data_IF_030119500600
#
_entry.id   IF_030119500600
#
_cell.length_a   1.000
_cell.length_b   1.000
_cell.length_c   1.000
_cell.angle_alpha   90.00
_cell.angle_beta   90.00
_cell.angle_gamma   90.00
#
_symmetry.space_group_name_H-M   'P 1'
#
loop_
_entity.id
_entity.type
_entity.pdbx_description
1 polymer ?
#
# COMPACT_ATOMS: atom_id res chain seq x y z
N UNK A 1 14.42 21.56 1.48
CA UNK A 1 14.65 21.45 2.96
C UNK A 1 14.31 20.27 3.37
N UNK A 2 14.83 18.92 3.18
CA UNK A 2 14.58 17.31 3.11
C UNK A 2 14.41 17.50 4.52
N UNK A 3 13.18 17.45 6.15
CA UNK A 3 13.45 17.14 7.25
C UNK A 3 13.07 15.63 7.30
N UNK A 4 14.55 15.09 6.67
CA UNK A 4 14.82 14.01 6.80
C UNK A 4 14.95 13.19 8.77
N UNK A 5 14.60 12.29 9.46
CA UNK A 5 14.66 12.06 10.41
C UNK A 5 13.54 12.41 10.94
N UNK A 6 12.79 14.00 10.26
CA UNK A 6 11.67 14.83 11.47
C UNK A 6 10.52 13.51 11.59
N UNK A 7 10.53 13.49 12.74
CA UNK A 7 9.42 13.00 14.01
C UNK A 7 8.43 13.51 14.30
N UNK A 8 7.01 13.49 14.71
CA UNK A 8 5.88 13.74 15.65
C UNK A 8 6.44 13.34 17.20
N UNK A 9 6.29 15.29 17.78
CA UNK A 9 6.27 14.88 19.13
C UNK A 9 5.28 15.69 20.22
N UNK A 10 4.82 15.24 20.98
CA UNK A 10 3.68 15.60 21.73
C UNK A 10 4.01 16.08 22.86
N UNK A 11 3.58 17.44 23.21
CA UNK A 11 4.27 18.06 24.76
C UNK A 11 2.94 17.53 25.72
N UNK A 12 2.93 16.43 26.67
CA UNK A 12 1.83 16.06 27.34
C UNK A 12 2.44 16.56 29.04
N UNK A 13 1.19 16.79 29.54
CA UNK A 13 0.90 17.11 31.06
C UNK A 13 -0.26 15.28 31.66
N UNK A 14 0.28 14.42 32.27
CA UNK A 14 0.24 13.42 33.10
C UNK A 14 0.24 13.83 34.64
N UNK A 15 -1.43 13.73 35.45
CA UNK A 15 -1.55 14.13 36.27
C UNK A 15 -2.22 12.48 37.03
N UNK A 16 -1.37 12.28 38.26
CA UNK A 16 -2.30 10.78 39.09
C UNK A 16 -3.44 11.39 39.55
N UNK A 17 -4.20 10.85 39.34
CA UNK A 17 -5.31 11.34 40.64
C UNK A 17 -5.66 10.51 41.35
N UNK A 18 -4.75 9.82 42.24
CA UNK A 18 -4.66 9.59 43.51
C UNK A 18 -3.45 10.18 44.24
N UNK A 19 -2.43 10.41 43.71
CA UNK A 19 -1.58 11.33 44.25
C UNK A 19 -1.09 12.89 44.15
N UNK A 20 -2.39 13.48 43.18
CA UNK A 20 -1.95 14.64 42.61
C UNK A 20 -0.69 15.01 42.28
N UNK A 21 0.56 14.22 42.01
CA UNK A 21 1.32 14.39 41.13
C UNK A 21 1.09 14.74 39.87
N UNK A 22 1.92 15.73 39.32
CA UNK A 22 2.11 15.97 38.02
C UNK A 22 3.30 16.14 37.36
N UNK A 23 3.44 15.03 35.89
CA UNK A 23 4.50 15.34 35.44
C UNK A 23 4.19 15.85 33.91
N UNK A 24 5.35 16.66 33.22
CA UNK A 24 5.19 17.12 31.60
C UNK A 24 6.52 16.83 31.15
N UNK A 25 6.19 16.70 29.96
CA UNK A 25 7.72 16.48 28.93
C UNK A 25 6.87 15.83 27.74
N UNK A 26 7.84 15.90 26.66
CA UNK A 26 8.26 15.65 25.25
C UNK A 26 7.92 14.15 25.35
N UNK A 27 6.99 13.48 24.43
CA UNK A 27 7.02 12.44 24.16
C UNK A 27 6.95 12.11 22.47
N UNK A 28 7.78 11.24 21.92
CA UNK A 28 8.04 10.84 20.56
C UNK A 28 8.12 9.75 19.92
N UNK A 29 7.87 9.06 19.12
CA UNK A 29 8.01 7.85 18.59
C UNK A 29 9.36 7.55 17.66
N UNK A 30 10.53 8.39 17.99
CA UNK A 30 11.30 8.46 17.24
C UNK A 30 11.31 8.51 16.32
N UNK A 31 12.14 8.30 14.67
CA UNK A 31 13.06 7.50 13.87
C UNK A 31 14.21 7.20 13.81
N UNK A 32 14.43 7.10 12.42
CA UNK A 32 16.09 6.34 12.30
C UNK A 32 17.05 6.93 12.28
N UNK A 33 16.75 8.26 12.58
CA UNK A 33 18.11 9.09 13.42
C UNK A 33 17.67 9.42 14.67
N UNK A 34 16.33 9.39 15.26
CA UNK A 34 16.29 9.78 16.68
C UNK A 34 15.75 8.93 17.68
N UNK A 35 16.18 8.26 18.48
CA UNK A 35 15.43 7.59 19.47
C UNK A 35 14.37 7.71 20.35
N UNK A 36 13.27 7.05 20.37
CA UNK A 36 12.52 7.27 20.47
C UNK A 36 12.05 7.75 22.12
N UNK A 37 11.49 8.92 22.70
CA UNK A 37 11.64 9.82 23.89
C UNK A 37 10.12 9.17 24.55
N UNK A 38 10.35 8.57 25.68
CA UNK A 38 9.21 8.67 26.85
C UNK A 38 9.07 9.01 27.70
N UNK A 39 7.90 9.53 28.53
CA UNK A 39 7.55 10.27 29.77
C UNK A 39 7.64 9.39 30.69
N UNK A 40 8.68 9.46 31.51
CA UNK A 40 8.37 8.45 32.96
C UNK A 40 7.47 8.83 33.84
N UNK A 41 6.27 8.18 34.09
CA UNK A 41 5.42 8.95 34.97
C UNK A 41 6.12 8.00 36.84
N UNK A 42 6.12 7.02 36.85
CA UNK A 42 6.69 6.59 37.83
C UNK A 42 7.62 5.69 37.58
N UNK A 43 8.39 4.57 39.12
CA UNK A 43 9.35 3.55 39.16
C UNK A 43 8.74 2.56 38.10
N UNK A 44 7.48 2.57 38.15
CA UNK A 44 6.85 1.08 37.22
C UNK A 44 6.10 1.83 35.39
N UNK A 45 5.76 2.99 35.59
CA UNK A 45 5.25 2.76 34.51
C UNK A 45 5.79 4.41 33.86
N UNK A 46 5.14 4.01 31.95
CA UNK A 46 5.79 5.39 31.23
C UNK A 46 5.37 5.51 30.27
N UNK A 47 4.87 6.59 29.67
CA UNK A 47 4.23 6.98 28.59
C UNK A 47 4.98 7.08 27.20
N UNK A 48 4.47 6.21 26.24
CA UNK A 48 4.94 6.11 25.10
C UNK A 48 4.32 6.70 24.04
N UNK A 49 4.77 7.12 22.69
CA UNK A 49 4.00 7.23 21.43
C UNK A 49 4.81 6.21 20.67
N UNK A 50 3.53 5.07 20.18
CA UNK A 50 3.69 4.35 19.52
C UNK A 50 4.10 4.89 18.08
N UNK A 51 4.67 3.58 17.03
CA UNK A 51 4.94 4.03 16.15
C UNK A 51 3.68 4.12 15.10
N UNK A 52 3.74 4.90 13.75
CA UNK A 52 2.47 4.99 13.04
C UNK A 52 2.25 4.23 11.70
N UNK A 53 1.53 3.34 11.59
CA UNK A 53 1.49 2.63 10.39
C UNK A 53 1.04 3.35 9.00
N UNK A 54 1.90 3.14 8.55
CA UNK A 54 1.72 3.14 7.03
C UNK A 54 0.47 3.45 6.05
N UNK A 55 -0.15 4.39 5.96
CA UNK A 55 -1.58 4.74 5.62
C UNK A 55 -1.67 4.52 3.31
N UNK A 56 -0.86 4.30 3.23
CA UNK A 56 -0.54 4.52 2.00
C UNK A 56 1.12 4.09 1.25
N UNK A 57 1.13 3.70 0.52
CA UNK A 57 2.95 2.98 0.10
C UNK A 57 2.29 2.95 -1.35
N UNK A 58 3.61 4.44 -1.74
CA UNK A 58 3.61 4.73 -3.35
C UNK A 58 4.84 5.24 -3.42
N UNK A 59 5.48 5.09 -4.57
CA UNK A 59 6.94 5.70 -5.50
C UNK A 59 6.56 6.23 -6.32
N UNK A 60 6.97 7.45 -6.33
CA UNK A 60 7.05 8.19 -7.73
C UNK A 60 7.58 8.10 -8.87
N UNK A 61 8.04 7.51 -9.58
CA UNK A 61 8.64 6.94 -10.76
C UNK A 61 8.82 8.00 -11.81
N UNK A 62 9.93 7.78 -12.68
CA UNK A 62 10.31 8.16 -13.46
C UNK A 62 10.63 7.02 -14.85
N UNK A 63 9.96 7.09 -15.64
CA UNK A 63 10.10 5.87 -16.34
C UNK A 63 10.63 6.12 -18.25
N UNK A 64 11.49 5.97 -18.37
CA UNK A 64 12.57 6.23 -19.85
C UNK A 64 11.75 5.05 -21.30
N UNK A 65 11.26 5.19 -21.57
CA UNK A 65 11.36 4.17 -22.98
C UNK A 65 12.19 4.37 -23.98
N UNK A 66 12.13 2.96 -24.51
CA UNK A 66 12.87 3.24 -25.83
C UNK A 66 12.63 4.15 -26.76
N UNK A 67 11.40 3.90 -27.25
CA UNK A 67 11.12 5.26 -27.82
C UNK A 67 11.32 6.33 -27.21
N UNK A 68 12.08 6.74 -26.76
CA UNK A 68 12.55 8.25 -25.83
C UNK A 68 11.19 8.98 -24.80
N UNK A 69 10.39 8.12 -24.70
CA UNK A 69 9.07 8.93 -23.83
C UNK A 69 9.67 8.77 -22.56
N UNK A 70 9.83 9.85 -21.80
CA UNK A 70 9.59 10.32 -20.41
C UNK A 70 8.21 9.60 -20.05
N UNK A 71 7.71 9.17 -18.85
CA UNK A 71 6.41 8.73 -18.19
C UNK A 71 7.01 9.33 -16.98
N UNK A 72 6.29 10.30 -16.43
CA UNK A 72 6.40 10.44 -14.46
C UNK A 72 5.10 9.93 -14.00
N UNK A 73 4.86 9.08 -13.19
CA UNK A 73 4.18 8.63 -12.59
C UNK A 73 3.70 8.07 -11.19
N UNK A 74 3.24 8.16 -10.53
CA UNK A 74 2.77 7.36 -9.05
C UNK A 74 2.37 5.84 -8.79
N UNK A 75 3.61 5.10 -8.61
CA UNK A 75 3.16 3.87 -8.42
C UNK A 75 2.56 3.78 -6.86
N UNK A 76 1.62 2.63 -6.75
CA UNK A 76 0.47 2.42 -5.56
C UNK A 76 0.16 1.17 -5.14
N UNK A 77 -0.06 0.57 -4.46
CA UNK A 77 -0.62 -0.60 -3.72
C UNK A 77 -1.65 -0.55 -4.29
N UNK A 78 -1.79 -1.71 -5.04
CA UNK A 78 -2.80 -2.07 -6.66
C UNK A 78 -2.89 -1.65 -7.80
N UNK A 79 -1.73 -0.25 -7.66
CA UNK A 79 -2.27 0.55 -8.99
C UNK A 79 -0.95 0.46 -9.59
N UNK A 80 -0.89 -0.64 -10.42
CA UNK A 80 0.39 -0.43 -11.21
C UNK A 80 0.33 0.71 -12.31
N UNK A 81 2.18 0.74 -12.70
CA UNK A 81 1.93 1.67 -13.95
C UNK A 81 2.32 0.61 -15.33
N UNK A 82 1.28 1.05 -15.88
CA UNK A 82 1.22 0.38 -17.63
C UNK A 82 1.94 1.31 -18.46
N UNK A 83 2.81 0.96 -18.93
CA UNK A 83 3.72 1.68 -19.77
C UNK A 83 4.74 0.69 -21.24
N UNK A 84 4.47 1.49 -22.14
CA UNK A 84 5.03 0.45 -23.27
C UNK A 84 4.57 -1.26 -23.21
N UNK A 85 3.41 -1.89 -22.49
CA UNK A 85 2.93 -3.22 -22.45
C UNK A 85 3.92 -3.99 -21.35
N UNK A 86 4.30 -2.94 -20.87
CA UNK A 86 4.79 -3.40 -19.17
C UNK A 86 3.88 -3.29 -17.88
N UNK A 87 3.71 -3.97 -17.42
CA UNK A 87 2.95 -3.35 -15.95
C UNK A 87 4.11 -3.52 -14.71
N UNK A 88 4.19 -2.55 -14.43
CA UNK A 88 5.39 -2.13 -13.09
C UNK A 88 4.37 -2.16 -11.92
N UNK A 89 4.66 -3.09 -10.89
CA UNK A 89 4.11 -3.16 -9.82
C UNK A 89 5.33 -2.91 -8.60
N UNK A 90 5.09 -1.81 -7.22
CA UNK A 90 5.77 -1.98 -6.21
C UNK A 90 5.96 -2.90 -5.62
N UNK A 91 7.10 -3.97 -5.07
CA UNK A 91 6.91 -4.56 -4.80
C UNK A 91 7.24 -4.89 -2.98
N UNK A 92 8.42 -3.76 -2.90
CA UNK A 92 9.14 -3.38 -1.51
C UNK A 92 9.78 -1.89 -1.50
N UNK A 93 10.19 -1.81 -0.24
CA UNK A 93 10.82 -0.38 0.25
C UNK A 93 11.72 -0.46 1.06
N UNK A 94 12.86 -0.19 1.32
CA UNK A 94 13.56 -0.36 2.42
C UNK A 94 12.84 0.67 4.00
N UNK A 95 12.18 -0.77 4.74
CA UNK A 95 11.14 -0.65 5.70
C UNK A 95 11.88 0.54 7.15
N UNK A 96 13.31 -0.03 7.20
CA UNK A 96 14.12 0.89 8.00
C UNK A 96 14.19 2.29 8.17
N UNK A 97 13.58 3.13 7.03
CA UNK A 97 14.00 4.36 6.37
C UNK A 97 12.30 4.82 6.49
N UNK A 98 11.85 4.13 6.05
CA UNK A 98 10.50 4.24 5.40
C UNK A 98 10.48 5.29 4.68
N UNK A 99 9.24 6.46 5.26
CA UNK A 99 8.96 7.16 4.15
C UNK A 99 10.38 8.16 3.63
N UNK A 100 11.63 8.18 4.54
CA UNK A 100 12.51 8.74 4.15
C UNK A 100 12.89 8.13 3.18
N UNK A 101 12.89 6.62 2.28
CA UNK A 101 13.40 5.50 1.94
C UNK A 101 13.53 6.14 0.24
N UNK A 102 14.98 5.90 -0.03
CA UNK A 102 15.17 6.84 -1.27
C UNK A 102 15.70 5.46 -2.39
N UNK A 103 15.18 3.79 -1.98
CA UNK A 103 15.29 2.84 -2.22
C UNK A 103 13.67 2.18 -2.52
N UNK A 104 13.56 1.45 -3.63
CA UNK A 104 12.30 1.05 -3.81
C UNK A 104 12.41 0.02 -4.52
N UNK A 105 11.82 -1.47 -4.71
CA UNK A 105 11.56 -2.85 -5.57
C UNK A 105 10.87 -2.82 -6.48
N UNK A 106 10.92 -2.91 -7.91
CA UNK A 106 10.10 -2.89 -8.97
C UNK A 106 9.67 -4.49 -9.16
N UNK A 107 8.37 -4.81 -9.74
CA UNK A 107 8.35 -5.92 -10.23
C UNK A 107 7.81 -5.49 -11.58
N UNK A 108 8.06 -5.77 -13.07
CA UNK A 108 7.83 -5.40 -14.13
C UNK A 108 7.48 -6.95 -14.65
N UNK A 109 5.97 -6.92 -15.24
CA UNK A 109 5.70 -7.82 -15.71
C UNK A 109 5.21 -7.29 -16.78
N UNK A 110 5.11 -8.45 -17.90
CA UNK A 110 4.54 -8.45 -19.40
C UNK A 110 4.06 -9.50 -20.23
N UNK A 111 2.78 -9.29 -20.34
CA UNK A 111 2.17 -10.52 -20.38
C UNK A 111 1.28 -10.30 -22.04
N UNK A 112 1.51 -10.57 -22.78
CA UNK A 112 1.11 -10.37 -24.72
C UNK A 112 -0.43 -11.18 -24.60
N UNK A 113 -0.26 -12.44 -24.01
CA UNK A 113 -1.13 -13.59 -24.45
C UNK A 113 -2.40 -13.39 -23.13
N UNK A 114 -2.05 -11.94 -22.54
CA UNK A 114 -3.41 -12.27 -21.29
C UNK A 114 -4.86 -11.93 -22.41
N UNK A 115 -5.20 -10.64 -23.09
CA UNK A 115 -6.06 -10.77 -24.21
C UNK A 115 -7.03 -11.65 -24.88
N UNK A 116 -5.51 -12.71 -25.27
CA UNK A 116 -6.07 -13.91 -25.33
C UNK A 116 -6.88 -15.25 -24.76
N UNK A 117 -6.06 -15.13 -23.70
CA UNK A 117 -6.66 -16.09 -22.54
C UNK A 117 -8.00 -15.43 -22.18
N UNK A 118 -8.27 -14.09 -22.18
CA UNK A 118 -10.01 -13.61 -21.74
C UNK A 118 -10.94 -13.61 -22.83
N UNK A 119 -10.27 -13.90 -23.89
CA UNK A 119 -10.86 -13.79 -25.25
C UNK A 119 -11.74 -15.76 -25.02
N UNK A 120 -10.84 -16.45 -24.69
CA UNK A 120 -11.34 -17.74 -24.20
C UNK A 120 -12.37 -18.05 -22.93
N UNK A 121 -11.69 -17.53 -22.25
CA UNK A 121 -12.70 -17.42 -20.75
C UNK A 121 -14.20 -16.96 -21.50
N UNK A 122 -14.24 -15.56 -22.07
CA UNK A 122 -15.44 -15.59 -22.54
C UNK A 122 -16.60 -16.13 -23.30
N UNK A 123 -15.52 -16.79 -24.52
CA UNK A 123 -16.38 -17.47 -25.16
C UNK A 123 -16.54 -19.23 -24.34
N UNK A 124 -16.23 -19.78 -23.34
CA UNK A 124 -16.64 -20.75 -22.77
C UNK A 124 -18.36 -19.84 -21.77
N UNK A 125 -17.63 -19.42 -21.01
CA UNK A 125 -19.22 -18.65 -20.23
C UNK A 125 -20.10 -18.56 -21.54
N UNK A 126 -20.47 -18.11 -22.86
CA UNK A 126 -20.88 -17.74 -23.92
C UNK A 126 -21.61 -19.21 -24.10
N UNK A 127 -20.67 -20.04 -24.51
CA UNK A 127 -20.85 -21.69 -24.28
C UNK A 127 -22.07 -22.60 -23.61
N UNK A 128 -21.50 -21.49 -22.47
CA UNK A 128 -22.26 -22.46 -21.20
C UNK A 128 -23.75 -21.92 -21.52
N UNK A 129 -24.22 -20.34 -21.07
CA UNK A 129 -25.33 -19.57 -21.52
C UNK A 129 -26.08 -20.37 -22.58
N UNK A 130 -25.54 -20.58 -24.09
CA UNK A 130 -26.36 -21.09 -24.77
C UNK A 130 -26.38 -22.39 -24.38
N UNK A 131 -25.94 -23.40 -23.98
CA UNK A 131 -26.45 -24.56 -24.08
C UNK A 131 -27.36 -24.37 -22.52
N UNK A 132 -27.61 -23.39 -21.79
CA UNK A 132 -28.73 -22.89 -20.51
C UNK A 132 -29.78 -22.91 -21.34
N UNK A 133 -29.74 -21.86 -22.23
CA UNK A 133 -31.26 -21.18 -22.91
C UNK A 133 -31.42 -22.43 -23.80
N UNK A 134 -30.66 -23.19 -24.92
CA UNK A 134 -30.82 -24.53 -25.40
C UNK A 134 -31.40 -25.38 -24.58
N UNK A 135 -31.09 -26.20 -23.52
CA UNK A 135 -31.62 -27.02 -22.91
C UNK A 135 -33.20 -26.64 -21.67
N UNK A 136 -33.32 -24.95 -21.81
CA UNK A 136 -34.62 -24.64 -21.45
C UNK A 136 -35.42 -24.58 -22.90
N UNK A 137 -35.01 -24.33 -23.97
CA UNK A 137 -35.99 -24.36 -24.87
C UNK A 137 -36.54 -25.66 -25.03
N UNK A 138 -35.74 -26.69 -24.93
CA UNK A 138 -36.01 -28.13 -25.18
C UNK A 138 -37.09 -28.54 -24.10
N UNK A 139 -36.94 -28.13 -23.18
CA UNK A 139 -37.99 -28.66 -21.53
C UNK A 139 -39.31 -28.36 -22.01
N UNK A 140 -39.46 -26.73 -22.93
CA UNK A 140 -40.87 -25.99 -23.25
C UNK A 140 -41.03 -26.78 -24.46
N UNK A 141 -40.57 -27.28 -25.59
CA UNK A 141 -40.82 -28.49 -26.31
C UNK A 141 -41.49 -29.48 -26.23
N UNK A 142 -40.82 -30.15 -25.25
CA UNK A 142 -41.29 -31.45 -24.93
C UNK A 142 -42.52 -31.66 -23.94
N UNK A 143 -43.08 -30.23 -23.48
CA UNK A 143 -43.99 -30.14 -22.64
C UNK A 143 -45.54 -29.64 -23.16
N UNK A 144 -45.35 -29.36 -24.31
CA UNK A 144 -46.42 -28.96 -25.46
C UNK A 144 -47.14 -30.21 -25.96
#
# INVERSE_FOLDING_TARGET
FHSMGATYAVYLQAINQKTKTAKEGWVSCGSFIFPYKALRLDSLTSLIMPEREPQRFASTVKVYTEDGKQVEDTIAVNHPLNVAGWNIYQLSYDDTQGRWSDISVFELVRDPWLPAVYTGIIMMVLGAICLFVNAQKRKEEDAE
#
